data_IF_231284996077
#
_entry.id   IF_231284996077
#
_cell.length_a   1.000
_cell.length_b   1.000
_cell.length_c   1.000
_cell.angle_alpha   90.00
_cell.angle_beta   90.00
_cell.angle_gamma   90.00
#
_symmetry.space_group_name_H-M   'P 1'
#
loop_
_entity.id
_entity.type
_entity.pdbx_description
1 polymer ?
#
# COMPACT_ATOMS: atom_id res chain seq x y z
N UNK A 1 1.72 59.45 -38.19
CA UNK A 1 1.67 59.04 -36.99
C UNK A 1 0.95 57.81 -36.64
N UNK A 2 1.41 56.83 -36.88
CA UNK A 2 0.87 55.30 -36.33
C UNK A 2 1.45 54.63 -35.39
N UNK A 3 0.82 54.92 -33.75
CA UNK A 3 0.76 54.10 -32.88
C UNK A 3 0.75 52.80 -32.93
N UNK A 4 1.13 51.69 -32.62
CA UNK A 4 1.67 50.56 -32.31
C UNK A 4 1.14 50.00 -30.79
N UNK A 5 -0.10 50.01 -31.18
CA UNK A 5 -0.35 49.04 -29.64
C UNK A 5 0.26 47.64 -29.31
N UNK A 6 1.44 47.37 -28.68
CA UNK A 6 1.41 46.04 -28.14
C UNK A 6 0.40 45.39 -27.70
N UNK A 7 0.25 43.95 -27.61
CA UNK A 7 -0.78 43.36 -26.52
C UNK A 7 -0.19 42.83 -25.64
N UNK A 8 -0.79 43.68 -24.85
CA UNK A 8 0.04 43.17 -23.16
C UNK A 8 -0.44 41.63 -22.63
N UNK A 9 0.53 40.58 -22.76
CA UNK A 9 0.13 39.63 -22.44
C UNK A 9 -0.23 39.37 -20.51
N UNK A 10 -1.71 38.69 -20.60
CA UNK A 10 -2.12 38.09 -19.19
C UNK A 10 -0.86 37.02 -18.48
N UNK A 11 -0.79 37.58 -17.52
CA UNK A 11 -0.23 35.82 -16.45
C UNK A 11 -1.45 34.87 -16.80
N UNK A 12 -0.85 33.69 -17.00
CA UNK A 12 -1.61 32.21 -16.64
C UNK A 12 -2.47 32.15 -15.31
N UNK A 13 -3.25 31.49 -15.88
CA UNK A 13 -4.46 30.41 -15.33
C UNK A 13 -3.98 30.22 -13.68
N UNK A 14 -4.49 30.88 -12.76
CA UNK A 14 -4.67 30.55 -11.60
C UNK A 14 -5.01 29.22 -11.29
N UNK A 15 -3.86 28.20 -11.10
CA UNK A 15 -4.08 26.93 -9.96
C UNK A 15 -5.32 27.48 -9.34
N UNK A 16 -6.24 26.29 -9.61
CA UNK A 16 -7.66 26.34 -7.76
C UNK A 16 -6.49 25.72 -6.62
N UNK A 17 -7.38 26.63 -6.05
CA UNK A 17 -6.68 27.05 -4.21
C UNK A 17 -6.38 25.32 -4.09
N UNK A 18 -5.67 24.59 -3.54
CA UNK A 18 -5.39 23.37 -2.71
C UNK A 18 -6.44 22.95 -1.75
N UNK A 19 -7.19 21.98 -1.93
CA UNK A 19 -7.59 21.54 -0.85
C UNK A 19 -7.18 21.34 0.60
N UNK A 20 -7.92 21.24 1.67
CA UNK A 20 -7.73 20.74 2.96
C UNK A 20 -6.43 19.60 3.48
N UNK A 21 -7.29 18.59 1.82
CA UNK A 21 -6.10 17.63 2.78
C UNK A 21 -4.65 17.85 1.69
N UNK A 22 -5.01 18.37 0.49
CA UNK A 22 -3.20 18.65 -0.23
C UNK A 22 -2.47 19.64 0.72
N UNK A 23 -3.06 20.57 1.18
CA UNK A 23 -2.05 21.57 2.45
C UNK A 23 -1.41 20.51 3.08
N UNK A 24 -2.30 19.50 3.84
CA UNK A 24 -1.92 19.14 4.60
C UNK A 24 -0.69 17.92 4.74
N UNK A 25 -0.67 17.33 3.13
CA UNK A 25 0.16 16.66 2.71
C UNK A 25 1.35 17.40 1.92
N UNK A 26 0.92 18.93 1.44
CA UNK A 26 2.30 19.75 0.87
C UNK A 26 2.97 19.86 2.18
N UNK A 27 2.82 20.07 3.67
CA UNK A 27 3.23 20.51 4.73
C UNK A 27 4.01 19.10 5.16
N UNK A 28 3.71 18.40 5.10
CA UNK A 28 4.54 16.94 4.83
C UNK A 28 5.69 16.75 3.64
N UNK A 29 5.39 16.77 2.55
CA UNK A 29 6.59 17.21 2.12
C UNK A 29 7.65 18.02 2.01
N UNK A 30 7.17 19.45 2.58
CA UNK A 30 7.98 20.43 2.62
C UNK A 30 8.89 19.93 4.26
N UNK A 31 8.35 19.60 5.16
CA UNK A 31 9.24 18.73 6.46
C UNK A 31 10.47 17.75 5.99
N UNK A 32 9.67 17.13 4.77
CA UNK A 32 11.01 16.16 5.00
C UNK A 32 10.49 14.81 5.39
N UNK A 33 9.15 14.59 6.29
CA UNK A 33 8.62 13.76 6.88
C UNK A 33 8.28 12.61 5.53
N UNK A 34 7.56 13.05 4.19
CA UNK A 34 7.57 12.11 3.02
C UNK A 34 7.71 13.00 2.12
N UNK A 35 7.87 11.91 1.40
CA UNK A 35 8.54 12.50 -0.44
C UNK A 35 6.89 12.53 -1.14
N UNK A 36 7.29 13.65 -2.25
CA UNK A 36 6.02 13.72 -2.57
C UNK A 36 5.44 12.52 -3.59
N UNK A 37 4.51 12.21 -4.26
CA UNK A 37 4.05 10.85 -4.33
C UNK A 37 3.12 11.21 -5.26
N UNK A 38 3.28 10.78 -7.01
CA UNK A 38 2.19 11.62 -7.81
C UNK A 38 0.98 10.48 -7.77
N UNK A 39 0.63 9.13 -7.19
CA UNK A 39 -0.61 8.44 -6.88
C UNK A 39 -1.21 8.43 -5.64
N UNK A 40 -0.01 9.28 -4.78
CA UNK A 40 -0.80 9.65 -3.23
C UNK A 40 -1.74 10.91 -3.67
N UNK A 41 -0.89 11.63 -5.05
CA UNK A 41 -1.57 13.06 -4.86
C UNK A 41 -2.72 12.79 -5.81
N UNK A 42 -2.85 12.00 -6.81
CA UNK A 42 -4.13 11.67 -6.97
C UNK A 42 -5.37 11.28 -6.00
N UNK A 43 -4.92 10.76 -5.31
CA UNK A 43 -5.97 10.19 -4.14
C UNK A 43 -6.41 11.45 -3.23
N UNK A 44 -5.09 12.25 -2.85
CA UNK A 44 -5.34 13.69 -2.30
C UNK A 44 -6.19 14.12 -2.99
N UNK A 45 -6.26 14.93 -4.18
CA UNK A 45 -7.30 15.07 -5.20
C UNK A 45 -8.76 14.72 -5.06
N UNK A 46 -8.79 13.69 -4.83
CA UNK A 46 -9.95 12.88 -4.78
C UNK A 46 -10.95 12.79 -3.39
N UNK A 47 -9.80 12.70 -2.24
CA UNK A 47 -10.19 13.23 -0.94
C UNK A 47 -10.18 14.36 -1.22
N UNK A 48 -9.82 15.39 -1.14
CA UNK A 48 -10.54 16.85 -1.53
C UNK A 48 -11.64 16.83 -1.92
N UNK A 49 -11.83 16.36 -3.04
CA UNK A 49 -13.05 16.55 -3.66
C UNK A 49 -14.47 16.16 -3.47
N UNK A 50 -13.85 14.88 -2.02
CA UNK A 50 -15.42 13.94 -1.73
C UNK A 50 -15.42 15.07 -0.59
N UNK A 51 -14.14 16.06 0.63
CA UNK A 51 -14.72 17.33 1.04
C UNK A 51 -15.59 17.92 0.88
N UNK A 52 -15.38 18.40 -0.45
CA UNK A 52 -16.44 19.28 -1.18
C UNK A 52 -17.68 19.21 -1.03
N UNK A 53 -17.84 18.23 -1.61
CA UNK A 53 -19.49 17.61 -1.49
C UNK A 53 -19.70 17.12 -0.14
N UNK A 54 -18.85 16.70 0.96
CA UNK A 54 -19.74 16.76 1.80
C UNK A 54 -20.04 17.74 3.09
N UNK A 55 -18.86 18.77 2.79
CA UNK A 55 -19.05 20.41 3.08
C UNK A 55 -20.56 20.95 2.88
N UNK A 56 -20.83 20.64 1.63
CA UNK A 56 -21.84 21.03 0.86
C UNK A 56 -23.22 20.33 0.55
N UNK A 57 -23.52 19.60 1.66
CA UNK A 57 -24.24 18.06 2.11
C UNK A 57 -24.74 18.79 3.28
N UNK A 58 -23.66 18.97 4.43
CA UNK A 58 -24.18 19.84 5.59
C UNK A 58 -24.75 20.85 5.50
N UNK A 59 -23.89 21.65 4.65
CA UNK A 59 -24.95 23.18 4.78
C UNK A 59 -26.01 22.67 3.95
N UNK A 60 -26.42 21.68 3.04
CA UNK A 60 -27.57 21.87 2.55
C UNK A 60 -28.70 21.39 3.61
N UNK A 61 -28.28 20.39 4.51
CA UNK A 61 -29.34 20.01 5.84
C UNK A 61 -29.27 20.76 6.39
N UNK A 62 -28.17 21.86 7.10
CA UNK A 62 -28.69 23.15 7.89
C UNK A 62 -29.48 24.13 7.84
N UNK A 63 -29.80 24.39 6.00
CA UNK A 63 -30.32 25.35 5.72
C UNK A 63 -31.48 24.76 5.47
N UNK A 64 -31.68 23.21 4.99
CA UNK A 64 -33.28 22.36 4.90
C UNK A 64 -34.12 22.57 6.70
N UNK A 65 -33.49 23.23 7.46
CA UNK A 65 -33.63 22.88 8.97
C UNK A 65 -35.03 24.00 9.23
N UNK A 66 -34.92 25.42 8.13
CA UNK A 66 -35.93 25.62 7.75
C UNK A 66 -36.73 26.18 6.92
N UNK A 67 -36.62 25.18 6.18
CA UNK A 67 -37.29 24.27 5.04
C UNK A 67 -38.30 23.33 4.97
N UNK A 68 -38.42 23.07 6.51
CA UNK A 68 -39.68 21.78 6.79
C UNK A 68 -40.56 22.85 6.61
N UNK A 69 -41.01 24.07 6.71
CA UNK A 69 -42.27 24.37 6.13
C UNK A 69 -42.39 24.73 4.82
N UNK A 70 -41.67 24.32 4.05
CA UNK A 70 -42.35 24.39 2.60
C UNK A 70 -42.07 23.07 1.76
N UNK A 71 -42.43 21.64 2.54
CA UNK A 71 -42.53 20.89 2.39
C UNK A 71 -41.75 19.98 0.47
N UNK A 72 -40.14 19.82 0.68
CA UNK A 72 -39.35 19.64 -0.35
C UNK A 72 -38.49 19.25 0.43
N UNK A 73 -38.49 17.91 0.31
CA UNK A 73 -37.20 16.64 1.09
C UNK A 73 -36.70 16.26 -0.21
N UNK A 74 -35.62 17.08 -1.18
CA UNK A 74 -35.03 17.01 -2.23
C UNK A 74 -33.93 16.27 -1.25
N UNK A 75 -34.02 14.87 -0.62
CA UNK A 75 -33.12 14.28 -0.43
C UNK A 75 -31.94 13.75 -1.23
N UNK A 76 -30.83 14.89 -1.60
CA UNK A 76 -29.53 13.92 -2.67
C UNK A 76 -28.87 13.08 -2.22
N UNK A 77 -28.74 12.24 -3.03
CA UNK A 77 -28.19 11.18 -3.16
C UNK A 77 -26.91 11.10 -2.47
N UNK A 78 -26.23 10.13 -1.16
CA UNK A 78 -25.40 10.34 -0.77
C UNK A 78 -24.15 10.60 -1.43
N UNK A 79 -22.84 11.28 -1.15
CA UNK A 79 -21.75 10.95 -1.97
C UNK A 79 -21.32 9.78 -2.08
N UNK A 80 -20.62 9.60 -3.33
CA UNK A 80 -19.62 8.51 -3.75
C UNK A 80 -18.61 8.42 -2.03
N UNK A 81 -18.51 7.91 -1.79
CA UNK A 81 -16.85 7.23 -0.94
C UNK A 81 -15.97 7.55 -1.77
N UNK A 82 -14.89 6.89 -1.06
CA UNK A 82 -13.52 6.46 -1.74
C UNK A 82 -13.01 4.77 -1.06
N UNK A 83 -12.59 3.77 -2.09
CA UNK A 83 -11.88 3.07 -1.98
C UNK A 83 -10.46 2.72 -1.91
N UNK A 84 -9.69 3.06 -1.51
CA UNK A 84 -8.00 2.96 -1.59
C UNK A 84 -7.43 2.08 -1.04
N UNK A 85 -7.42 1.08 -1.80
CA UNK A 85 -6.55 0.15 -1.91
C UNK A 85 -4.86 -0.19 -2.27
N UNK A 86 -4.01 -1.56 -2.26
CA UNK A 86 -2.66 -1.12 -2.53
C UNK A 86 -1.82 -1.51 -1.67
N UNK A 87 -0.80 -2.09 -1.88
CA UNK A 87 0.57 -2.66 -0.93
C UNK A 87 0.81 -2.09 0.01
N UNK A 88 0.87 -2.55 1.29
CA UNK A 88 1.17 -2.48 2.71
C UNK A 88 2.77 -0.95 2.58
N UNK A 89 2.33 -0.08 3.32
CA UNK A 89 3.57 0.87 3.40
C UNK A 89 3.35 1.86 2.49
N UNK A 90 2.49 2.23 1.60
CA UNK A 90 2.06 3.13 0.71
C UNK A 90 1.33 4.60 1.39
N UNK A 91 1.50 4.78 2.30
CA UNK A 91 0.52 5.54 2.77
C UNK A 91 -0.97 6.07 3.01
N UNK A 92 -1.50 4.66 2.88
CA UNK A 92 -3.08 4.75 2.63
C UNK A 92 -3.51 5.40 3.71
N UNK A 93 -3.02 5.03 4.96
CA UNK A 93 -3.40 5.21 6.60
C UNK A 93 -3.26 6.44 6.62
N UNK A 94 -1.97 7.33 6.53
CA UNK A 94 -1.65 8.40 6.32
C UNK A 94 -2.80 9.39 5.50
N UNK A 95 -2.70 9.21 4.59
CA UNK A 95 -3.88 10.04 3.52
C UNK A 95 -5.33 9.78 4.25
N UNK A 96 -5.55 8.54 4.84
CA UNK A 96 -7.03 8.36 5.80
C UNK A 96 -7.00 9.63 6.88
N UNK A 97 -5.50 9.08 7.76
CA UNK A 97 -5.56 10.37 8.57
C UNK A 97 -5.71 11.73 7.92
N UNK A 98 -5.36 12.32 7.23
CA UNK A 98 -5.30 13.57 6.29
C UNK A 98 -6.93 13.95 6.12
N UNK A 99 -7.53 13.15 5.63
CA UNK A 99 -8.92 13.08 5.19
C UNK A 99 -9.42 12.94 6.53
N UNK A 100 -9.40 12.00 7.56
CA UNK A 100 -10.82 12.51 8.72
C UNK A 100 -10.31 13.20 9.54
N UNK A 101 -9.07 13.99 9.68
CA UNK A 101 -8.70 15.17 10.44
C UNK A 101 -9.64 16.37 10.08
N UNK A 102 -9.96 16.43 8.67
CA UNK A 102 -10.21 17.65 7.64
C UNK A 102 -11.83 17.45 7.98
N UNK A 103 -12.28 16.42 7.88
CA UNK A 103 -13.74 16.15 6.90
C UNK A 103 -14.94 16.70 8.02
N UNK A 104 -16.09 17.00 7.56
CA UNK A 104 -16.46 17.94 8.49
C UNK A 104 -18.01 16.68 9.10
N UNK A 105 -18.46 17.70 9.98
CA UNK A 105 -19.47 16.42 10.63
C UNK A 105 -19.58 15.62 11.52
N UNK A 106 -19.92 14.51 11.94
CA UNK A 106 -20.19 13.32 12.60
C UNK A 106 -19.71 12.04 11.61
N UNK A 107 -18.38 11.87 12.30
CA UNK A 107 -17.58 11.23 11.49
C UNK A 107 -16.77 9.85 12.51
N UNK A 108 -17.14 8.72 11.81
CA UNK A 108 -16.48 7.35 12.68
C UNK A 108 -15.24 6.99 11.97
N UNK A 109 -14.12 6.90 13.06
CA UNK A 109 -12.42 6.32 12.40
C UNK A 109 -12.38 4.69 12.91
N UNK A 110 -12.26 3.78 12.58
CA UNK A 110 -12.08 2.36 12.90
C UNK A 110 -11.76 1.64 12.22
N UNK A 111 -10.71 0.77 12.83
CA UNK A 111 -10.49 -0.63 11.96
C UNK A 111 -11.67 -1.39 11.91
N UNK A 112 -11.63 -2.11 10.45
CA UNK A 112 -12.79 -2.72 9.85
C UNK A 112 -13.33 -3.85 11.34
N UNK A 113 -11.71 -5.10 11.37
CA UNK A 113 -12.58 -5.92 12.13
C UNK A 113 -13.02 -5.23 13.64
N UNK A 114 -12.40 -4.33 13.98
CA UNK A 114 -13.41 -3.61 15.09
C UNK A 114 -15.15 -2.98 14.80
N UNK A 115 -15.07 -2.52 14.03
CA UNK A 115 -16.51 -2.39 13.39
C UNK A 115 -16.87 -3.75 13.62
N UNK A 116 -16.35 -4.56 12.94
CA UNK A 116 -17.62 -5.99 12.62
C UNK A 116 -17.79 -6.34 14.07
N UNK A 117 -17.11 -6.57 14.64
CA UNK A 117 -17.66 -6.80 16.50
C UNK A 117 -18.42 -5.88 16.84
N UNK A 118 -18.01 -4.41 16.93
CA UNK A 118 -19.17 -3.85 17.25
C UNK A 118 -20.61 -3.96 16.76
N UNK A 119 -20.76 -3.98 15.50
CA UNK A 119 -22.03 -4.88 14.65
C UNK A 119 -22.22 -6.35 15.71
N UNK A 120 -21.45 -6.51 15.51
CA UNK A 120 -22.03 -8.24 15.93
C UNK A 120 -22.50 -7.96 17.53
N UNK A 121 -22.07 -7.37 18.51
CA UNK A 121 -22.09 -6.83 19.89
C UNK A 121 -23.58 -6.13 19.60
N UNK A 122 -23.58 -5.23 18.60
CA UNK A 122 -25.62 -4.67 18.61
C UNK A 122 -26.40 -5.54 18.34
N UNK A 123 -25.83 -6.68 16.79
CA UNK A 123 -26.97 -7.26 16.72
C UNK A 123 -27.11 -8.37 17.88
N UNK A 124 -26.37 -8.92 18.83
CA UNK A 124 -26.39 -9.60 19.54
C UNK A 124 -27.58 -9.36 21.18
N UNK A 125 -27.33 -7.94 21.36
CA UNK A 125 -27.85 -6.81 22.54
C UNK A 125 -29.05 -6.63 21.67
N UNK A 126 -29.63 -6.68 20.61
CA UNK A 126 -30.67 -6.52 19.76
C UNK A 126 -31.72 -7.82 20.03
N UNK A 127 -31.24 -8.66 19.73
CA UNK A 127 -31.05 -10.28 19.83
C UNK A 127 -31.98 -10.75 21.52
N UNK A 128 -31.32 -10.37 22.47
CA UNK A 128 -31.58 -10.17 23.22
C UNK A 128 -32.59 -9.28 23.87
N UNK A 129 -32.69 -8.14 23.60
CA UNK A 129 -33.49 -7.31 24.20
C UNK A 129 -35.24 -7.73 23.66
N UNK A 130 -35.25 -8.67 22.20
CA UNK A 130 -36.28 -9.00 21.72
C UNK A 130 -36.74 -10.13 22.60
N UNK A 131 -36.24 -11.30 22.79
CA UNK A 131 -36.07 -12.40 23.62
C UNK A 131 -36.90 -11.85 25.25
N UNK A 132 -36.47 -10.95 25.49
CA UNK A 132 -37.35 -10.03 27.08
C UNK A 132 -38.28 -9.53 26.51
N UNK A 133 -38.74 -9.55 25.50
CA UNK A 133 -40.00 -8.50 24.81
C UNK A 133 -39.36 -6.70 25.02
N UNK A 134 -38.52 -6.90 25.02
CA UNK A 134 -38.26 -4.97 25.14
C UNK A 134 -38.03 -4.11 24.30
N UNK A 135 -38.09 -5.07 22.79
CA UNK A 135 -38.22 -4.58 21.44
C UNK A 135 -38.94 -5.09 20.35
N UNK A 136 -39.65 -4.76 19.43
CA UNK A 136 -40.39 -5.17 18.51
C UNK A 136 -39.79 -5.34 17.24
N UNK A 137 -39.95 -6.79 15.97
CA UNK A 137 -39.00 -6.85 14.91
C UNK A 137 -38.05 -8.21 14.83
N UNK A 138 -38.24 -8.84 13.59
CA UNK A 138 -37.36 -10.17 14.12
C UNK A 138 -36.24 -10.10 13.46
N UNK A 139 -36.00 -8.75 12.80
CA UNK A 139 -34.56 -8.30 12.26
C UNK A 139 -34.19 -7.05 12.68
N UNK A 140 -32.22 -7.51 13.56
CA UNK A 140 -32.01 -6.45 13.94
C UNK A 140 -31.02 -5.60 13.11
N UNK A 141 -30.86 -5.91 12.18
CA UNK A 141 -29.95 -5.26 11.10
C UNK A 141 -30.73 -3.55 10.57
N UNK A 142 -31.87 -3.54 10.65
CA UNK A 142 -32.18 -1.79 10.87
C UNK A 142 -32.31 -1.34 12.09
N UNK A 143 -32.56 -1.73 13.38
CA UNK A 143 -32.09 -0.98 14.16
C UNK A 143 -30.58 -0.79 14.58
N UNK A 144 -30.11 -1.74 14.07
CA UNK A 144 -28.88 -1.36 13.90
C UNK A 144 -28.04 -0.53 13.20
N UNK A 145 -28.19 -0.29 12.23
CA UNK A 145 -28.27 0.76 11.40
C UNK A 145 -28.48 2.19 11.12
N UNK A 146 -29.24 2.21 11.66
CA UNK A 146 -30.37 3.47 12.73
C UNK A 146 -29.21 4.41 13.43
N UNK A 147 -28.96 2.91 14.67
CA UNK A 147 -28.01 3.43 15.56
C UNK A 147 -26.54 3.79 14.96
N UNK A 148 -25.72 3.10 14.65
CA UNK A 148 -24.88 3.61 13.46
C UNK A 148 -24.64 4.57 12.91
N UNK A 149 -25.89 4.98 11.90
CA UNK A 149 -25.67 6.52 11.03
C UNK A 149 -26.54 7.92 12.15
N UNK A 150 -26.75 7.11 13.42
CA UNK A 150 -27.07 8.46 13.91
C UNK A 150 -25.68 8.96 14.95
N UNK A 151 -25.18 7.98 14.83
CA UNK A 151 -23.34 8.57 15.20
C UNK A 151 -22.70 9.21 14.07
N UNK A 152 -22.53 8.57 13.27
CA UNK A 152 -21.54 8.91 12.14
C UNK A 152 -22.24 8.86 10.23
N UNK A 153 -22.14 10.19 9.99
CA UNK A 153 -22.55 9.94 8.44
C UNK A 153 -21.54 9.76 7.77
N UNK A 154 -20.31 9.56 7.84
CA UNK A 154 -19.30 9.24 7.51
C UNK A 154 -18.32 8.14 8.40
N UNK A 155 -18.49 6.68 7.75
CA UNK A 155 -17.38 5.65 8.04
C UNK A 155 -15.89 5.82 7.41
N UNK A 156 -14.99 5.68 8.57
CA UNK A 156 -13.51 5.70 7.87
C UNK A 156 -12.96 4.08 8.28
N UNK A 157 -12.85 3.36 7.09
CA UNK A 157 -12.38 2.29 7.53
C UNK A 157 -11.12 1.76 7.45
N UNK A 158 -9.83 1.57 8.27
CA UNK A 158 -8.43 0.79 8.09
C UNK A 158 -8.93 -0.47 7.45
N UNK A 159 -7.86 -1.36 7.15
CA UNK A 159 -8.13 -2.63 6.57
C UNK A 159 -8.81 -3.17 6.17
N UNK A 160 -9.89 -2.63 5.28
CA UNK A 160 -10.87 -3.32 4.95
C UNK A 160 -10.48 -4.70 4.55
N UNK A 161 -11.23 -5.25 5.22
CA UNK A 161 -10.57 -7.27 4.66
C UNK A 161 -12.14 -8.09 5.60
N UNK A 162 -12.56 -8.91 4.24
CA UNK A 162 -13.27 -10.07 5.40
C UNK A 162 -12.68 -11.27 4.84
N UNK A 163 -12.97 -11.72 5.67
CA UNK A 163 -11.93 -13.63 6.30
C UNK A 163 -13.17 -14.53 6.53
N UNK A 164 -14.27 -14.20 7.05
CA UNK A 164 -15.22 -15.06 7.83
C UNK A 164 -16.51 -14.90 7.38
N UNK A 165 -17.37 -15.91 7.35
CA UNK A 165 -18.25 -16.36 6.65
C UNK A 165 -19.54 -15.06 6.80
N UNK A 166 -19.66 -15.49 8.35
CA UNK A 166 -20.70 -14.70 9.05
C UNK A 166 -20.48 -13.61 9.22
N UNK A 167 -19.37 -12.69 9.20
CA UNK A 167 -19.07 -11.58 8.16
C UNK A 167 -19.77 -11.03 6.80
N UNK A 168 -19.39 -11.64 6.26
CA UNK A 168 -19.73 -11.84 4.84
C UNK A 168 -21.19 -11.60 4.72
N UNK A 169 -21.80 -12.66 5.72
CA UNK A 169 -23.46 -12.59 5.32
C UNK A 169 -23.94 -11.38 5.85
N UNK A 170 -23.63 -10.77 7.12
CA UNK A 170 -24.03 -9.25 7.77
C UNK A 170 -23.78 -8.04 6.58
N UNK A 171 -22.24 -7.88 6.18
CA UNK A 171 -22.18 -7.35 5.46
C UNK A 171 -22.85 -6.73 4.79
N UNK A 172 -23.55 -7.21 3.63
CA UNK A 172 -24.08 -6.98 2.71
C UNK A 172 -25.15 -6.51 2.77
N UNK A 173 -26.13 -6.93 4.14
CA UNK A 173 -27.37 -6.35 4.56
C UNK A 173 -27.29 -4.98 5.46
N UNK A 174 -26.38 -5.30 6.26
CA UNK A 174 -25.84 -3.67 6.96
C UNK A 174 -25.25 -2.72 6.08
N UNK A 175 -24.84 -2.84 4.98
CA UNK A 175 -23.90 -1.46 4.47
C UNK A 175 -25.26 -1.18 3.54
N UNK A 176 -25.81 -1.88 3.03
CA UNK A 176 -27.23 -1.84 2.11
C UNK A 176 -27.95 -0.88 3.25
N UNK A 177 -28.60 -1.33 4.20
CA UNK A 177 -28.85 -0.28 5.41
C UNK A 177 -28.29 0.84 6.11
N UNK A 178 -26.90 1.08 5.73
CA UNK A 178 -26.24 2.00 5.93
C UNK A 178 -26.37 3.48 4.86
N UNK A 179 -26.12 2.47 3.76
CA UNK A 179 -26.23 3.31 2.37
C UNK A 179 -27.37 3.83 1.89
N UNK A 180 -28.68 3.30 2.61
CA UNK A 180 -30.21 3.76 2.62
C UNK A 180 -29.89 4.69 3.33
N UNK A 181 -29.41 4.95 4.37
CA UNK A 181 -29.43 6.02 5.15
C UNK A 181 -28.53 7.43 4.85
N UNK A 182 -27.74 7.02 4.33
CA UNK A 182 -27.03 8.01 3.50
C UNK A 182 -25.82 8.59 3.83
N UNK A 183 -25.21 7.04 4.85
CA UNK A 183 -23.85 7.25 5.11
C UNK A 183 -22.74 6.84 3.95
N UNK A 184 -21.83 7.90 4.15
CA UNK A 184 -20.50 7.68 2.92
C UNK A 184 -19.63 6.92 3.53
N UNK A 185 -18.62 6.14 2.84
CA UNK A 185 -18.07 4.94 3.11
C UNK A 185 -16.23 5.40 2.83
N UNK A 186 -15.72 6.12 3.30
CA UNK A 186 -14.53 6.11 3.17
C UNK A 186 -13.53 4.61 3.61
N UNK A 187 -12.43 3.64 2.51
CA UNK A 187 -11.93 2.50 3.26
C UNK A 187 -10.46 2.46 2.88
N UNK A 188 -9.53 1.85 3.12
CA UNK A 188 -8.18 1.52 2.81
C UNK A 188 -8.09 0.01 3.15
N UNK A 189 -7.50 -0.59 1.86
CA UNK A 189 -7.26 -2.15 1.98
C UNK A 189 -6.12 -1.90 1.27
N UNK A 190 -5.36 -3.31 1.27
CA UNK A 190 -4.87 -4.56 0.57
C UNK A 190 -4.81 -5.33 -0.37
N UNK A 191 -6.26 -4.95 -0.21
CA UNK A 191 -7.05 -6.07 -1.36
C UNK A 191 -8.22 -5.51 -2.59
N UNK A 192 -7.88 -5.79 -3.38
CA UNK A 192 -9.01 -5.20 -4.10
C UNK A 192 -10.45 -5.26 -4.16
N UNK A 193 -11.15 -4.91 -4.32
CA UNK A 193 -12.88 -4.62 -4.16
C UNK A 193 -13.05 -6.40 -4.59
N UNK A 194 -13.46 -6.50 -6.31
CA UNK A 194 -13.40 -7.68 -6.64
C UNK A 194 -12.96 -8.75 -5.84
N UNK A 195 -11.14 -8.78 -5.31
CA UNK A 195 -10.89 -9.63 -5.09
C UNK A 195 -11.49 -10.03 -3.58
N UNK A 196 -12.41 -9.23 -2.79
CA UNK A 196 -12.69 -9.19 -1.52
C UNK A 196 -13.54 -10.51 -0.71
N UNK A 197 -12.96 -11.34 -0.42
CA UNK A 197 -13.63 -12.86 0.62
C UNK A 197 -13.38 -13.80 -0.52
N UNK A 198 -12.24 -13.54 -1.16
CA UNK A 198 -11.83 -14.18 -2.36
C UNK A 198 -11.09 -16.01 -2.29
N UNK A 199 -11.72 -17.02 -2.23
CA UNK A 199 -11.75 -18.47 -1.90
C UNK A 199 -12.51 -18.61 -0.58
N UNK A 200 -13.61 -17.66 -0.41
CA UNK A 200 -14.67 -17.87 0.89
C UNK A 200 -15.82 -18.65 0.67
N UNK A 201 -15.89 -19.51 1.53
CA UNK A 201 -16.98 -20.52 1.40
C UNK A 201 -18.18 -19.73 0.87
N UNK A 202 -19.16 -20.01 0.14
CA UNK A 202 -20.32 -19.31 -0.12
C UNK A 202 -20.35 -17.91 -1.42
N UNK A 203 -18.90 -17.71 -1.41
CA UNK A 203 -18.84 -16.47 -1.97
C UNK A 203 -20.10 -15.80 -2.90
N UNK A 204 -20.33 -16.97 -3.47
CA UNK A 204 -21.73 -15.75 -4.91
C UNK A 204 -22.56 -15.01 -4.02
N UNK A 205 -22.90 -15.39 -2.73
CA UNK A 205 -23.54 -14.76 -1.49
C UNK A 205 -23.09 -13.07 -1.22
N UNK A 206 -21.52 -13.09 -1.67
CA UNK A 206 -21.00 -12.05 -1.35
C UNK A 206 -21.25 -11.11 -2.63
N UNK A 207 -21.32 -11.42 -3.63
CA UNK A 207 -20.84 -10.40 -4.87
C UNK A 207 -21.85 -9.52 -4.87
N UNK A 208 -22.87 -9.63 -4.27
CA UNK A 208 -23.86 -8.45 -4.42
C UNK A 208 -23.57 -7.56 -3.24
N UNK A 209 -22.66 -7.71 -2.79
CA UNK A 209 -22.43 -6.66 -1.79
C UNK A 209 -20.98 -5.94 -2.51
N UNK A 210 -20.17 -6.77 -3.21
CA UNK A 210 -19.19 -6.40 -3.82
C UNK A 210 -19.86 -5.10 -4.90
N UNK A 211 -20.85 -5.41 -5.96
CA UNK A 211 -21.36 -4.91 -6.97
C UNK A 211 -21.97 -3.61 -6.02
N UNK A 212 -22.54 -3.75 -4.83
CA UNK A 212 -23.01 -2.42 -3.51
C UNK A 212 -22.00 -1.70 -3.60
N UNK A 213 -21.28 -2.28 -3.05
CA UNK A 213 -20.17 -0.97 -2.24
C UNK A 213 -19.56 -0.50 -3.80
N UNK A 214 -18.98 -1.77 -4.56
CA UNK A 214 -18.28 -0.39 -6.17
C UNK A 214 -19.38 0.75 -6.94
N UNK A 215 -20.13 0.02 -6.57
CA UNK A 215 -21.05 1.53 -6.75
C UNK A 215 -21.24 2.71 -6.13
N UNK A 216 -20.74 2.49 -4.76
CA UNK A 216 -21.40 3.61 -3.68
C UNK A 216 -19.46 4.23 -3.15
N UNK A 217 -18.74 3.52 -3.85
CA UNK A 217 -17.48 4.52 -3.80
C UNK A 217 -16.88 4.19 -4.98
N UNK A 218 -15.87 5.12 -5.07
CA UNK A 218 -14.65 5.61 -6.74
C UNK A 218 -13.82 4.79 -5.60
N UNK A 219 -13.06 3.70 -6.51
CA UNK A 219 -12.26 2.73 -6.40
C UNK A 219 -10.89 2.99 -7.03
N UNK A 220 -9.82 3.46 -6.01
CA UNK A 220 -8.32 4.19 -6.32
C UNK A 220 -7.63 2.90 -6.01
N UNK A 221 -7.01 2.72 -6.69
CA UNK A 221 -5.25 1.57 -6.98
C UNK A 221 -4.09 2.85 -6.62
N UNK A 222 -3.76 3.05 -5.01
CA UNK A 222 -2.51 3.44 -5.11
C UNK A 222 -1.22 2.60 -5.20
N UNK A 223 -0.82 2.91 -6.39
CA UNK A 223 -0.03 2.02 -6.90
C UNK A 223 1.39 2.24 -5.83
N UNK A 224 2.39 1.59 -6.12
CA UNK A 224 3.93 1.47 -5.66
C UNK A 224 4.49 2.41 -6.72
N UNK A 225 5.39 3.37 -6.06
CA UNK A 225 6.12 3.83 -7.20
C UNK A 225 7.27 2.65 -7.87
N UNK A 226 7.25 1.70 -7.78
CA UNK A 226 7.56 0.16 -8.47
C UNK A 226 7.45 0.21 -9.83
N UNK A 227 5.84 0.37 -9.97
CA UNK A 227 5.61 0.27 -11.72
C UNK A 227 5.71 1.53 -11.93
N UNK A 228 6.17 2.48 -11.24
CA UNK A 228 7.07 4.13 -12.42
C UNK A 228 8.64 3.74 -13.05
N UNK A 229 9.49 3.17 -11.72
CA UNK A 229 10.37 2.51 -12.00
C UNK A 229 10.89 1.69 -12.63
N UNK A 230 10.18 0.59 -13.08
CA UNK A 230 9.94 -0.58 -13.84
C UNK A 230 9.91 0.06 -15.70
N UNK A 231 9.37 1.60 -15.82
CA UNK A 231 9.30 2.18 -16.72
C UNK A 231 10.27 3.29 -16.58
N UNK A 232 11.17 3.44 -16.19
CA UNK A 232 12.27 3.86 -15.90
C UNK A 232 13.64 3.53 -15.97
N UNK A 233 13.43 1.94 -15.66
CA UNK A 233 14.56 1.12 -16.18
C UNK A 233 14.28 0.89 -17.47
N UNK A 234 13.01 1.28 -18.46
CA UNK A 234 13.07 1.09 -19.94
C UNK A 234 13.25 -0.68 -20.42
N UNK A 235 13.06 -1.04 -19.50
CA UNK A 235 13.02 -2.69 -20.19
C UNK A 235 14.43 -3.04 -20.62
N UNK A 236 15.87 -2.12 -19.61
CA UNK A 236 17.19 -2.39 -19.57
C UNK A 236 16.99 -4.09 -18.41
N UNK A 237 18.28 -4.85 -18.76
CA UNK A 237 18.61 -5.99 -18.21
C UNK A 237 18.81 -5.19 -16.48
N UNK A 238 18.45 -6.15 -15.79
CA UNK A 238 18.66 -5.93 -13.90
C UNK A 238 20.30 -6.59 -13.48
N UNK A 239 20.69 -7.66 -14.65
CA UNK A 239 21.96 -8.48 -14.22
C UNK A 239 22.60 -8.55 -15.62
N UNK A 240 23.90 -7.84 -15.44
CA UNK A 240 24.99 -7.61 -16.21
C UNK A 240 26.26 -8.09 -16.03
N UNK A 241 26.88 -9.16 -17.06
CA UNK A 241 27.54 -10.16 -17.20
C UNK A 241 28.56 -9.82 -18.35
N UNK A 242 29.78 -9.58 -18.43
CA UNK A 242 30.67 -9.83 -17.35
C UNK A 242 30.54 -8.42 -16.18
N UNK A 243 31.37 -8.82 -15.18
CA UNK A 243 31.31 -7.65 -14.31
C UNK A 243 32.36 -6.44 -14.28
N UNK A 244 32.29 -5.79 -15.77
CA UNK A 244 33.27 -4.94 -16.74
C UNK A 244 32.76 -3.46 -16.24
N UNK A 245 33.59 -2.81 -17.01
CA UNK A 245 33.40 -1.05 -17.12
C UNK A 245 31.51 -0.67 -17.55
N UNK A 246 31.60 -1.52 -18.66
CA UNK A 246 30.23 -1.39 -19.25
C UNK A 246 28.98 -1.87 -18.18
N UNK A 247 29.26 -2.90 -16.83
CA UNK A 247 28.32 -3.23 -16.43
C UNK A 247 28.39 -2.38 -15.16
N UNK A 248 29.41 -1.45 -14.34
CA UNK A 248 30.00 -0.40 -13.56
C UNK A 248 28.75 0.51 -14.26
N UNK A 249 28.95 0.58 -15.35
CA UNK A 249 28.30 2.18 -16.28
C UNK A 249 26.68 2.01 -16.12
N UNK A 250 26.28 0.79 -16.54
CA UNK A 250 24.92 0.49 -16.55
C UNK A 250 23.87 0.35 -15.17
N UNK A 251 24.37 -0.37 -14.02
CA UNK A 251 24.24 -0.36 -12.95
C UNK A 251 23.97 1.35 -12.33
N UNK A 252 25.43 2.24 -12.86
CA UNK A 252 25.46 3.91 -12.48
C UNK A 252 24.00 4.33 -13.25
N UNK A 253 23.65 4.29 -14.43
CA UNK A 253 22.59 4.86 -14.81
C UNK A 253 21.34 3.92 -14.48
N UNK A 254 21.08 2.36 -13.78
CA UNK A 254 19.80 2.10 -12.98
C UNK A 254 19.87 3.20 -11.89
N UNK A 255 20.81 3.44 -11.18
CA UNK A 255 21.10 4.01 -10.01
C UNK A 255 20.52 5.43 -9.89
N UNK A 256 20.80 6.47 -11.30
CA UNK A 256 20.50 7.58 -11.50
C UNK A 256 19.02 7.48 -12.04
N UNK A 257 18.67 6.50 -12.74
CA UNK A 257 16.70 6.41 -13.33
C UNK A 257 16.15 6.04 -12.53
N UNK A 258 16.36 4.85 -11.20
CA UNK A 258 15.77 4.86 -10.07
C UNK A 258 15.66 5.87 -9.07
N UNK A 259 16.56 6.75 -8.19
CA UNK A 259 16.57 7.76 -7.30
C UNK A 259 16.50 8.85 -8.17
N UNK A 260 17.16 9.42 -9.32
CA UNK A 260 16.94 10.36 -9.92
C UNK A 260 18.51 11.58 -9.45
N UNK A 261 18.98 10.73 -8.52
CA UNK A 261 20.82 11.46 -8.25
C UNK A 261 21.46 10.58 -9.22
N UNK A 262 22.84 11.89 -9.36
CA UNK A 262 23.91 10.93 -9.88
C UNK A 262 24.51 9.60 -8.73
N UNK A 263 24.85 10.79 -7.44
CA UNK A 263 25.45 9.87 -6.33
C UNK A 263 24.07 9.98 -5.36
N UNK A 264 24.27 9.22 -4.93
CA UNK A 264 23.68 9.01 -2.98
C UNK A 264 24.86 9.46 -2.03
N UNK A 265 24.43 9.13 -0.95
CA UNK A 265 25.12 9.66 0.02
C UNK A 265 25.33 8.16 1.29
N UNK A 266 25.99 7.81 1.95
CA UNK A 266 26.20 6.70 2.44
C UNK A 266 25.43 6.74 4.06
N UNK A 267 24.98 5.54 4.12
CA UNK A 267 23.96 5.28 5.71
C UNK A 267 24.39 4.35 6.29
N UNK A 268 23.44 3.97 7.27
CA UNK A 268 23.39 2.81 8.06
C UNK A 268 22.06 2.48 8.47
N UNK A 269 22.26 1.36 8.38
CA UNK A 269 20.89 0.46 9.23
C UNK A 269 20.67 -0.11 10.45
N UNK A 270 20.13 0.17 11.42
CA UNK A 270 20.52 -0.04 12.59
C UNK A 270 19.53 -1.87 12.84
N UNK A 271 20.59 -2.80 13.46
CA UNK A 271 20.35 -3.84 13.45
C UNK A 271 20.57 -4.40 14.99
N UNK A 272 19.40 -4.58 15.73
CA UNK A 272 20.26 -5.75 17.52
C UNK A 272 20.96 -4.60 17.82
N UNK A 273 21.22 -3.54 18.01
CA UNK A 273 21.85 -2.48 18.89
C UNK A 273 23.03 -2.22 18.34
N UNK A 274 23.75 -2.65 16.73
CA UNK A 274 24.45 -2.36 15.59
C UNK A 274 24.57 -1.53 14.35
N UNK A 275 24.83 -0.93 14.10
CA UNK A 275 24.94 -0.12 12.82
C UNK A 275 25.60 -0.98 11.48
N UNK A 276 24.43 -1.42 10.29
CA UNK A 276 25.00 -1.84 9.22
C UNK A 276 25.21 -1.01 8.09
N UNK A 277 26.63 -0.79 7.54
CA UNK A 277 26.84 0.69 6.99
C UNK A 277 26.74 0.18 5.69
N UNK A 278 25.87 1.09 4.80
CA UNK A 278 25.10 1.64 3.19
C UNK A 278 26.35 2.53 3.04
N UNK A 279 27.02 1.64 1.60
CA UNK A 279 28.24 2.82 1.14
C UNK A 279 27.38 3.71 0.66
N UNK A 280 26.51 3.25 -0.29
CA UNK A 280 25.24 4.81 -1.12
C UNK A 280 24.33 4.23 -0.76
N UNK A 281 23.81 5.49 -0.83
CA UNK A 281 21.72 5.49 -0.69
C UNK A 281 21.33 6.66 -1.45
N UNK A 282 19.78 6.34 -1.54
CA UNK A 282 18.92 7.37 -2.56
C UNK A 282 17.54 7.18 -2.52
N UNK A 283 16.18 7.48 -1.88
CA UNK A 283 15.26 7.32 -2.18
C UNK A 283 14.55 5.56 -2.34
N UNK A 284 15.33 5.32 -1.58
CA UNK A 284 14.98 3.56 -0.97
C UNK A 284 15.77 2.63 -1.94
N UNK A 285 16.69 3.18 -2.84
CA UNK A 285 17.67 2.63 -3.50
C UNK A 285 18.85 2.61 -2.51
N UNK A 286 19.48 0.91 -2.04
CA UNK A 286 20.85 0.80 -1.68
C UNK A 286 21.61 0.39 -2.72
N UNK A 287 23.31 0.85 -2.70
CA UNK A 287 23.86 0.28 -3.50
C UNK A 287 25.14 -0.41 -2.55
N UNK A 288 25.51 -1.36 -2.82
CA UNK A 288 26.86 -2.28 -2.31
C UNK A 288 28.09 -3.01 -3.22
N UNK A 289 28.94 -3.09 -2.75
CA UNK A 289 29.84 -4.05 -3.49
C UNK A 289 29.11 -5.74 -2.84
N UNK A 290 29.56 -6.47 -3.98
CA UNK A 290 29.71 -7.96 -2.93
C UNK A 290 30.23 -7.96 -1.98
N UNK A 291 31.25 -7.59 -1.57
CA UNK A 291 32.25 -7.84 -0.51
C UNK A 291 31.76 -6.98 0.85
N UNK A 292 31.05 -6.02 0.60
CA UNK A 292 30.33 -5.31 1.71
C UNK A 292 29.16 -6.54 2.13
N UNK A 293 28.31 -6.95 1.46
CA UNK A 293 27.36 -8.24 1.69
C UNK A 293 28.03 -9.51 2.55
N UNK A 294 28.53 -9.66 1.75
CA UNK A 294 28.80 -11.78 1.60
C UNK A 294 30.42 -11.49 2.23
N UNK A 295 31.22 -10.66 2.16
CA UNK A 295 32.95 -10.60 2.91
C UNK A 295 32.79 -10.43 4.51
N UNK A 296 31.41 -9.94 4.86
CA UNK A 296 31.57 -9.11 5.93
C UNK A 296 30.45 -10.39 6.73
N UNK A 297 30.75 -10.02 8.14
CA UNK A 297 30.14 -10.99 9.12
C UNK A 297 28.75 -10.77 9.48
N UNK A 298 27.49 -10.61 8.15
CA UNK A 298 26.36 -9.94 7.79
C UNK A 298 25.72 -11.42 8.28
N UNK A 299 24.26 -11.64 8.65
CA UNK A 299 23.30 -12.57 8.44
C UNK A 299 22.02 -12.03 8.38
N UNK A 300 21.19 -13.51 8.35
CA UNK A 300 19.52 -13.31 7.94
C UNK A 300 19.01 -11.92 8.31
N UNK A 301 19.62 -11.42 10.03
CA UNK A 301 19.04 -10.50 10.84
C UNK A 301 19.08 -9.54 9.85
N UNK A 302 20.02 -9.28 9.04
CA UNK A 302 20.85 -8.18 9.00
C UNK A 302 20.41 -7.73 7.33
N UNK A 303 19.88 -8.37 6.68
CA UNK A 303 19.43 -8.98 5.13
C UNK A 303 18.14 -8.41 5.21
N UNK A 304 17.40 -9.06 6.08
CA UNK A 304 16.20 -8.49 6.69
C UNK A 304 15.70 -7.09 7.09
N UNK A 305 16.63 -6.81 7.71
CA UNK A 305 16.52 -5.40 7.92
C UNK A 305 17.08 -4.31 6.25
N UNK A 306 17.95 -4.55 5.61
CA UNK A 306 18.01 -4.15 4.59
C UNK A 306 16.90 -4.20 3.43
N UNK A 307 16.15 -5.56 3.78
CA UNK A 307 14.75 -5.54 2.89
C UNK A 307 14.08 -4.88 3.15
N UNK A 308 13.71 -4.65 4.49
CA UNK A 308 12.97 -4.08 4.82
C UNK A 308 12.68 -2.31 4.44
N UNK A 309 13.94 -1.91 4.18
CA UNK A 309 14.55 -0.40 4.61
C UNK A 309 14.67 0.07 3.07
N UNK A 310 14.79 -0.94 2.03
CA UNK A 310 15.38 -0.50 0.67
C UNK A 310 14.20 -1.98 0.10
N UNK A 311 13.39 -0.77 -1.41
CA UNK A 311 12.81 -1.47 -2.07
C UNK A 311 13.86 -2.36 -3.40
N UNK A 312 14.76 -1.37 -3.53
CA UNK A 312 15.65 -2.07 -4.38
C UNK A 312 17.62 -2.10 -4.05
N UNK A 313 18.20 -3.13 -4.03
CA UNK A 313 19.32 -3.55 -3.99
C UNK A 313 20.31 -3.44 -5.55
N UNK A 314 21.07 -2.40 -5.74
CA UNK A 314 22.15 -2.49 -6.72
C UNK A 314 23.50 -3.39 -6.02
N UNK A 315 24.24 -4.16 -6.50
CA UNK A 315 25.18 -4.99 -5.92
C UNK A 315 26.23 -5.28 -7.37
N UNK A 316 27.25 -4.77 -7.24
CA UNK A 316 28.09 -5.08 -7.90
C UNK A 316 28.98 -6.00 -7.56
N UNK A 317 30.09 -6.36 -8.51
CA UNK A 317 31.12 -7.21 -8.30
C UNK A 317 30.73 -8.70 -7.74
N UNK A 318 29.78 -9.51 -8.12
CA UNK A 318 29.59 -10.54 -8.02
C UNK A 318 30.46 -11.76 -8.35
N UNK A 319 31.33 -12.21 -7.57
CA UNK A 319 32.52 -13.18 -7.86
C UNK A 319 31.79 -14.64 -8.45
N UNK A 320 32.61 -15.10 -9.17
CA UNK A 320 32.68 -16.95 -9.70
C UNK A 320 33.24 -17.64 -8.31
N UNK A 321 32.12 -18.56 -7.39
CA UNK A 321 32.82 -18.41 -6.15
C UNK A 321 33.09 -20.34 -6.04
N UNK A 322 33.73 -20.43 -5.71
CA UNK A 322 34.25 -22.07 -5.01
C UNK A 322 34.02 -22.34 -3.81
N UNK A 323 35.46 -23.72 -3.36
CA UNK A 323 35.36 -24.47 -1.97
C UNK A 323 36.10 -22.74 -1.26
N UNK A 324 36.85 -22.13 -1.51
CA UNK A 324 37.57 -21.54 -0.65
C UNK A 324 36.58 -19.95 -0.14
N UNK A 325 34.92 -19.62 -0.95
CA UNK A 325 34.39 -18.71 -0.71
C UNK A 325 33.19 -19.33 -0.41
N UNK A 326 33.10 -20.36 0.48
CA UNK A 326 32.03 -21.25 0.70
C UNK A 326 30.92 -20.79 1.77
N UNK A 327 31.95 -19.33 2.53
CA UNK A 327 31.22 -18.47 3.71
C UNK A 327 30.55 -17.44 2.87
N UNK A 328 31.23 -17.12 1.77
CA UNK A 328 30.30 -16.10 1.14
C UNK A 328 29.22 -16.33 -0.05
N UNK A 329 29.36 -17.41 -0.43
CA UNK A 329 28.12 -18.40 -1.04
C UNK A 329 27.34 -18.19 -0.31
N UNK A 330 27.30 -18.70 1.34
CA UNK A 330 26.42 -19.40 2.03
C UNK A 330 25.81 -18.11 2.69
N UNK A 331 26.20 -16.67 2.70
CA UNK A 331 25.32 -15.49 2.71
C UNK A 331 25.10 -14.68 1.75
N UNK A 332 25.60 -15.26 0.56
CA UNK A 332 24.87 -14.66 -0.75
C UNK A 332 23.54 -15.67 -1.12
N UNK A 333 23.27 -16.73 -0.76
CA UNK A 333 22.61 -17.66 -0.76
C UNK A 333 21.01 -16.96 0.40
N UNK A 334 21.39 -16.84 1.32
CA UNK A 334 20.70 -16.05 2.48
C UNK A 334 20.64 -14.57 2.18
N UNK A 335 20.68 -13.80 1.68
CA UNK A 335 20.94 -12.36 1.10
C UNK A 335 19.57 -12.37 -0.11
N UNK A 336 20.02 -13.98 -0.72
CA UNK A 336 18.90 -13.54 -2.03
C UNK A 336 18.07 -14.32 -1.67
N UNK A 337 17.88 -15.00 -0.88
CA UNK A 337 16.32 -15.86 -0.42
C UNK A 337 15.68 -14.51 0.68
N UNK A 338 16.06 -13.51 1.37
CA UNK A 338 15.52 -12.83 2.00
C UNK A 338 14.88 -11.65 1.16
N UNK A 339 15.80 -11.34 -0.26
CA UNK A 339 15.33 -10.00 -0.99
C UNK A 339 14.57 -10.68 -2.05
N UNK A 340 14.46 -11.70 -2.12
CA UNK A 340 13.71 -12.65 -2.76
C UNK A 340 12.18 -12.66 -2.19
N UNK A 341 12.26 -13.22 -0.85
CA UNK A 341 11.18 -13.55 -0.27
C UNK A 341 10.49 -12.08 0.12
N UNK A 342 10.84 -10.71 0.63
CA UNK A 342 10.66 -9.68 0.94
C UNK A 342 10.63 -9.00 -0.47
N UNK A 343 10.49 -9.58 -2.03
CA UNK A 343 10.17 -8.98 -2.87
C UNK A 343 10.93 -7.70 -3.23
N UNK A 344 12.27 -7.14 -3.06
CA UNK A 344 13.31 -6.69 -3.43
C UNK A 344 13.99 -6.59 -4.63
N UNK A 345 14.16 -5.44 -5.39
CA UNK A 345 14.30 -5.51 -6.48
C UNK A 345 15.71 -5.45 -6.71
N UNK A 346 16.42 -7.04 -7.39
CA UNK A 346 17.85 -7.04 -7.36
C UNK A 346 18.42 -6.73 -8.49
N UNK A 347 19.43 -5.48 -8.72
CA UNK A 347 20.05 -5.42 -10.02
C UNK A 347 21.89 -5.17 -9.66
N UNK A 348 22.34 -6.26 -10.32
CA UNK A 348 23.44 -6.73 -10.08
C UNK A 348 24.67 -6.65 -11.07
N UNK A 349 25.89 -6.60 -11.22
CA UNK A 349 27.05 -6.75 -12.05
C UNK A 349 27.68 -8.16 -11.43
N UNK A 350 27.50 -9.24 -12.49
CA UNK A 350 28.30 -10.31 -11.65
C UNK A 350 29.99 -11.02 -12.73
N UNK A 351 30.33 -12.09 -12.39
CA UNK A 351 32.04 -12.18 -13.25
C UNK A 351 31.10 -13.24 -14.48
N UNK A 352 29.82 -14.36 -13.97
CA UNK A 352 29.27 -15.13 -15.07
C UNK A 352 27.87 -15.10 -14.55
N UNK A 353 27.40 -15.89 -15.10
CA UNK A 353 25.62 -16.21 -14.99
C UNK A 353 25.42 -16.98 -14.19
N UNK A 354 24.28 -16.71 -13.61
CA UNK A 354 23.99 -17.10 -12.32
C UNK A 354 23.96 -18.80 -12.04
N UNK A 355 24.05 -19.69 -13.10
CA UNK A 355 24.37 -21.22 -12.95
C UNK A 355 25.43 -21.17 -12.86
N UNK A 356 26.54 -20.62 -13.26
CA UNK A 356 27.86 -20.67 -13.42
C UNK A 356 28.73 -19.78 -12.67
N UNK A 357 27.33 -19.12 -10.88
CA UNK A 357 28.46 -18.32 -10.36
C UNK A 357 29.20 -19.11 -9.27
N UNK A 358 28.88 -20.30 -8.62
CA UNK A 358 28.70 -21.40 -7.98
C UNK A 358 29.48 -22.52 -8.85
N UNK A 359 31.27 -23.07 -8.63
CA UNK A 359 31.57 -23.88 -9.31
C UNK A 359 32.03 -24.86 -8.34
N UNK A 360 31.63 -25.18 -6.96
CA UNK A 360 31.86 -26.09 -6.18
C UNK A 360 30.59 -27.06 -6.06
N UNK A 361 31.26 -28.65 -6.69
CA UNK A 361 30.37 -29.50 -7.15
C UNK A 361 29.65 -30.76 -5.74
N UNK A 362 30.40 -30.37 -4.39
CA UNK A 362 30.17 -30.95 -3.39
C UNK A 362 29.85 -30.31 -2.22
N UNK A 363 29.06 -30.45 -1.04
CA UNK A 363 28.61 -30.13 -0.24
C UNK A 363 27.05 -29.36 0.09
N UNK A 364 26.71 -29.04 1.21
CA UNK A 364 25.74 -28.37 1.12
C UNK A 364 24.99 -27.32 0.60
N UNK A 365 26.22 -26.17 0.47
CA UNK A 365 25.98 -25.36 -0.31
C UNK A 365 25.63 -25.22 -1.91
N UNK A 366 26.20 -26.26 -2.10
CA UNK A 366 26.23 -26.40 -3.83
C UNK A 366 24.28 -27.50 -4.51
N UNK A 367 23.96 -27.70 -3.27
CA UNK A 367 22.21 -27.83 -3.24
C UNK A 367 21.57 -26.97 -3.26
N UNK A 368 22.04 -25.96 -2.36
CA UNK A 368 20.87 -24.84 -2.11
C UNK A 368 21.26 -23.75 -2.79
N UNK A 369 22.35 -23.67 -3.63
CA UNK A 369 22.64 -22.70 -4.55
C UNK A 369 22.16 -22.59 -5.97
N UNK A 370 21.58 -23.93 -6.21
CA UNK A 370 20.52 -24.33 -7.15
C UNK A 370 18.75 -23.72 -7.15
N UNK A 371 18.44 -23.53 -6.15
CA UNK A 371 17.30 -22.79 -5.52
C UNK A 371 18.03 -21.23 -5.84
N UNK A 372 19.07 -20.90 -5.29
CA UNK A 372 19.69 -19.50 -5.78
C UNK A 372 19.20 -18.87 -6.80
N UNK A 373 19.79 -19.82 -8.03
CA UNK A 373 20.30 -19.89 -9.50
C UNK A 373 18.96 -19.48 -10.05
N UNK A 374 17.77 -20.29 -9.56
CA UNK A 374 16.12 -20.05 -10.09
C UNK A 374 16.08 -18.43 -9.65
N UNK A 375 16.21 -18.22 -8.06
CA UNK A 375 15.33 -17.14 -7.81
C UNK A 375 16.12 -16.03 -8.37
N UNK A 376 17.06 -16.02 -8.69
CA UNK A 376 18.08 -15.22 -9.71
C UNK A 376 17.23 -14.33 -11.09
N UNK A 377 16.89 -15.91 -11.61
CA UNK A 377 16.61 -15.92 -12.87
C UNK A 377 15.21 -15.65 -12.58
N UNK A 378 14.09 -15.82 -11.52
CA UNK A 378 12.43 -15.13 -11.49
C UNK A 378 13.24 -13.24 -10.97
N UNK A 379 14.05 -13.25 -10.42
CA UNK A 379 14.32 -11.57 -9.96
C UNK A 379 14.67 -10.90 -11.38
N UNK A 380 14.91 -10.96 -12.50
CA UNK A 380 14.86 -10.38 -13.76
C UNK A 380 13.67 -10.48 -14.65
N UNK A 381 12.42 -11.54 -14.35
CA UNK A 381 11.72 -11.77 -15.06
C UNK A 381 10.74 -10.13 -14.66
N UNK A 382 10.41 -9.82 -15.65
CA UNK A 382 9.13 -8.17 -16.06
C UNK A 382 8.23 -8.43 -14.89
N UNK A 383 7.67 -9.83 -14.41
CA UNK A 383 6.36 -10.21 -13.23
C UNK A 383 7.04 -10.23 -12.56
N UNK A 384 8.44 -10.43 -11.96
CA UNK A 384 8.86 -10.26 -10.66
C UNK A 384 9.35 -8.66 -10.12
N UNK A 385 10.02 -8.32 -11.39
CA UNK A 385 10.42 -6.51 -11.20
C UNK A 385 8.73 -5.55 -10.78
N UNK A 386 7.77 -6.20 -11.52
CA UNK A 386 6.68 -5.72 -10.89
C UNK A 386 5.81 -5.83 -9.95
N UNK A 387 6.24 -6.48 -8.90
CA UNK A 387 5.87 -7.28 -8.32
C UNK A 387 6.28 -6.04 -6.91
N UNK A 388 5.36 -5.26 -5.87
CA UNK A 388 5.31 -4.41 -4.86
C UNK A 388 6.42 -4.95 -4.33
N UNK A 389 7.14 -4.09 -3.10
CA UNK A 389 7.88 -4.28 -2.29
C UNK A 389 7.02 -4.85 -0.63
N UNK A 390 7.82 -5.71 -0.60
CA UNK A 390 7.55 -6.35 0.89
C UNK A 390 6.46 -7.43 0.95
N UNK A 391 6.18 -8.03 1.82
CA UNK A 391 5.11 -9.41 1.67
C UNK A 391 3.85 -8.92 1.96
N UNK A 392 3.05 -9.52 1.13
CA UNK A 392 1.82 -9.46 2.22
C UNK A 392 1.73 -10.73 3.08
N UNK A 393 1.84 -10.17 4.60
CA UNK A 393 1.78 -10.93 5.40
C UNK A 393 0.79 -12.42 5.00
N UNK A 394 1.04 -13.79 5.17
CA UNK A 394 0.18 -14.78 5.29
C UNK A 394 -0.17 -14.73 6.60
N UNK A 395 -2.30 -14.35 6.35
CA UNK A 395 -3.11 -14.31 7.10
C UNK A 395 -2.90 -15.79 8.06
N UNK A 396 -2.28 -15.37 9.67
CA UNK A 396 -1.61 -16.33 10.20
C UNK A 396 -2.69 -17.85 10.74
N UNK A 397 -1.66 -18.53 9.91
CA UNK A 397 -2.23 -20.30 10.11
C UNK A 397 -1.45 -20.17 11.79
N UNK A 398 -2.25 -19.87 13.10
CA UNK A 398 -2.30 -20.31 14.16
C UNK A 398 -2.14 -22.01 14.20
N UNK A 399 -1.48 -22.17 13.81
CA UNK A 399 -1.45 -23.79 14.06
C UNK A 399 -1.15 -24.15 15.92
N UNK A 400 -2.48 -24.65 16.07
CA UNK A 400 -2.51 -25.08 17.88
C UNK A 400 -1.15 -26.24 18.18
N UNK A 401 -0.53 -25.19 19.19
CA UNK A 401 -0.28 -26.13 20.56
C UNK A 401 -1.07 -26.89 21.24
N UNK A 402 -1.26 -28.09 21.14
CA UNK A 402 -1.60 -29.20 21.55
C UNK A 402 -0.77 -29.25 22.77
N UNK A 403 -1.04 -28.63 24.05
CA UNK A 403 0.10 -28.83 25.08
C UNK A 403 -1.06 -30.29 25.72
N UNK A 404 0.04 -31.35 26.01
CA UNK A 404 -0.51 -32.79 26.79
C UNK A 404 -0.95 -32.51 27.96
#
# INVERSE_FOLDING_TARGET
VTSSSTPQHRPGSGAAPSGPVQQRYDALVRSGTIERDAAQLQVVRALDDLLGTLARRQRARKGSALGWLFGRKETAAPPRGLYIWGSVGRGKTMLMDLFHEAAPGPKRRVHFHGFLADAHERIHAYRQALKRGEVKGDDPIGPVADALAGEASLLCFDEFTVTDIADAMILGRLFKALFARGVTVVATSNVEPDRLYEGGLNRALFLPFIAELTERVAVMRLDSRTDFRLEKLGGAPVYHVPADAAAAAALDAAFRSLTGKAKGQPGSVRVQGRDVPVPEEAAGVARFGFRDLCAQPLGASDYMALARSFHTLIVSDIPVMGEAERNEAKRFITLIDTLYDAQVKFVASAEAEAQDLYIAREGREAFEFDRTVSRLIEMRSSEYLALPHGKAEPSGSSAGLVET
#
